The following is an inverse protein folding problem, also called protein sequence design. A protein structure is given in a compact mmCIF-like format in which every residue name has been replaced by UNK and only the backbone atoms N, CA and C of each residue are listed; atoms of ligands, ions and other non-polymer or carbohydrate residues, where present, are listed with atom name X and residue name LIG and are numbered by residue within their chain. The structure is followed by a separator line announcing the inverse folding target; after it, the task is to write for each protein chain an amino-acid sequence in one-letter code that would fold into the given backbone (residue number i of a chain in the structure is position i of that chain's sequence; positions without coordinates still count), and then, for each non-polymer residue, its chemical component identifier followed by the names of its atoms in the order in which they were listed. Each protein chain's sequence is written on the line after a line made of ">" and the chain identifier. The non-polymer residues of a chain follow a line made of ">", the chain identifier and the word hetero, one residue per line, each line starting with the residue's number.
data_IF_849063547199
#
_entry.id   IF_849063547199
#
_cell.length_a   1.000
_cell.length_b   1.000
_cell.length_c   1.000
_cell.angle_alpha   90.00
_cell.angle_beta   90.00
_cell.angle_gamma   90.00
#
_symmetry.space_group_name_H-M   'P 1'
#
loop_
_entity.id
_entity.type
_entity.pdbx_description
1 polymer ?
#
# COMPACT_ATOMS: atom_id res chain seq x y z
N UNK A 1 -0.14 -2.34 26.13
CA UNK A 1 -0.15 -3.48 25.18
C UNK A 1 -0.61 -2.68 24.20
N UNK A 2 0.40 -3.10 22.94
CA UNK A 2 0.23 -2.51 21.26
C UNK A 2 -0.88 -3.89 21.10
N UNK A 3 -1.80 -3.19 20.42
CA UNK A 3 -3.25 -4.49 20.29
C UNK A 3 -2.81 -5.19 19.08
N UNK A 4 -3.42 -6.30 19.24
CA UNK A 4 -2.95 -7.73 18.27
C UNK A 4 -3.97 -7.82 17.30
N UNK A 5 -3.91 -6.53 16.38
CA UNK A 5 -5.12 -6.72 15.30
C UNK A 5 -4.95 -5.86 14.27
N UNK A 6 -4.40 -6.47 12.96
CA UNK A 6 -4.50 -5.43 11.64
C UNK A 6 -6.07 -5.76 10.83
N UNK A 7 -6.08 -4.66 10.37
CA UNK A 7 -7.30 -4.73 9.49
C UNK A 7 -6.75 -3.89 8.31
N UNK A 8 -7.45 -4.50 7.03
CA UNK A 8 -7.27 -4.91 5.50
C UNK A 8 -8.51 -4.14 5.40
N UNK A 9 -8.26 -3.12 4.40
CA UNK A 9 -9.54 -2.70 3.28
C UNK A 9 -8.95 -2.49 1.74
N UNK A 10 -9.83 -2.59 1.07
CA UNK A 10 -9.71 -2.27 -0.60
C UNK A 10 -10.76 -1.68 -0.93
N UNK A 11 -10.88 -1.11 -2.24
CA UNK A 11 -11.89 -0.64 -3.16
C UNK A 11 -12.95 0.66 -2.58
N UNK A 12 -11.70 1.53 -2.03
CA UNK A 12 -11.97 2.75 -1.39
C UNK A 12 -12.08 3.83 -2.77
N UNK A 13 -13.62 4.27 -3.12
CA UNK A 13 -13.85 5.33 -3.82
C UNK A 13 -13.91 6.98 -3.28
N UNK A 14 -13.16 7.17 -3.46
CA UNK A 14 -13.15 8.81 -3.30
C UNK A 14 -14.57 9.57 -3.90
N UNK A 15 -14.86 8.47 -4.55
CA UNK A 15 -16.38 9.42 -4.88
C UNK A 15 -17.51 8.54 -4.62
N UNK A 16 -17.41 7.60 -3.62
CA UNK A 16 -18.06 7.58 -2.48
C UNK A 16 -18.29 8.22 -1.40
N UNK A 17 -19.40 8.28 -0.68
CA UNK A 17 -19.21 8.60 1.35
C UNK A 17 -18.63 6.77 1.66
N UNK A 18 -17.57 7.49 2.32
CA UNK A 18 -16.79 6.42 3.26
C UNK A 18 -17.17 6.31 4.56
N UNK A 19 -18.05 5.55 4.81
CA UNK A 19 -18.63 5.68 6.03
C UNK A 19 -18.66 4.58 7.40
N UNK A 20 -17.14 3.84 6.46
CA UNK A 20 -16.58 2.50 7.45
C UNK A 20 -15.63 3.28 8.14
N UNK A 21 -15.09 4.61 8.01
CA UNK A 21 -14.23 5.10 8.87
C UNK A 21 -14.27 4.79 10.44
N UNK A 22 -15.49 5.42 10.94
CA UNK A 22 -15.60 5.42 12.24
C UNK A 22 -15.33 3.75 13.07
N UNK A 23 -15.73 2.76 12.14
CA UNK A 23 -15.69 1.16 12.55
C UNK A 23 -14.57 1.11 12.51
N UNK A 24 -13.46 1.16 11.42
CA UNK A 24 -12.70 1.08 11.49
C UNK A 24 -11.37 1.71 12.44
N UNK A 25 -11.78 2.79 12.60
CA UNK A 25 -10.86 3.45 14.00
C UNK A 25 -11.39 2.97 15.26
N UNK A 26 -12.62 2.60 15.29
CA UNK A 26 -13.04 2.26 16.70
C UNK A 26 -12.75 0.92 17.20
N UNK A 27 -12.06 -0.20 16.12
CA UNK A 27 -10.86 -1.23 16.16
C UNK A 27 -9.75 -1.12 17.01
N UNK A 28 -9.35 0.20 16.87
CA UNK A 28 -7.61 0.11 17.75
C UNK A 28 -6.88 -0.75 16.95
N UNK A 29 -6.94 -0.78 15.81
CA UNK A 29 -5.49 -1.82 15.54
C UNK A 29 -4.58 -1.39 15.60
N UNK A 30 -3.24 -2.63 15.32
CA UNK A 30 -1.95 -2.07 15.17
C UNK A 30 -1.73 -1.91 13.74
N UNK A 31 -2.01 -1.79 13.04
CA UNK A 31 -2.14 -1.86 11.48
C UNK A 31 -3.39 -1.33 10.45
N UNK A 32 -3.18 -0.84 9.70
CA UNK A 32 -4.37 -1.23 8.51
C UNK A 32 -3.37 -1.35 6.97
N UNK A 33 -4.21 -2.30 6.57
CA UNK A 33 -3.34 -2.23 4.82
C UNK A 33 -4.46 -1.76 4.24
N UNK A 34 -3.86 -1.86 2.78
CA UNK A 34 -4.26 -1.05 1.69
C UNK A 34 -4.24 -2.64 1.03
N UNK A 35 -5.04 -3.50 0.45
CA UNK A 35 -5.17 -4.19 -0.22
C UNK A 35 -5.28 -4.29 -1.82
N UNK A 36 -5.42 -3.00 -1.80
CA UNK A 36 -5.30 -2.45 -3.32
C UNK A 36 -7.00 -1.52 -3.67
N UNK A 37 -7.03 -0.94 -4.70
CA UNK A 37 -7.79 0.02 -5.34
C UNK A 37 -7.88 1.11 -3.43
N UNK A 38 -6.99 1.74 -3.42
CA UNK A 38 -7.05 2.54 -1.96
C UNK A 38 -7.93 4.16 -2.58
N UNK A 39 -7.61 4.25 -3.82
CA UNK A 39 -8.44 5.24 -4.74
C UNK A 39 -9.08 4.66 -6.24
N UNK A 40 -9.54 5.86 -7.20
CA UNK A 40 -10.34 5.65 -8.39
C UNK A 40 -9.60 6.40 -9.21
N UNK A 41 -8.40 6.41 -9.69
CA UNK A 41 -7.67 7.26 -10.64
C UNK A 41 -8.31 7.34 -12.22
N UNK A 42 -8.48 6.33 -12.53
CA UNK A 42 -9.18 6.50 -13.74
C UNK A 42 -10.49 6.23 -13.93
N UNK A 43 -10.99 6.76 -15.00
CA UNK A 43 -12.45 7.06 -15.11
C UNK A 43 -13.11 6.63 -16.52
N UNK A 44 -14.50 6.74 -16.75
CA UNK A 44 -15.32 6.39 -17.94
C UNK A 44 -15.82 7.51 -18.56
N UNK A 45 -15.61 7.44 -19.42
CA UNK A 45 -16.55 8.57 -20.55
C UNK A 45 -17.50 7.77 -21.67
N UNK A 46 -18.58 8.19 -22.08
CA UNK A 46 -19.01 7.84 -22.87
C UNK A 46 -19.35 5.89 -23.03
N UNK A 47 -18.89 5.10 -21.81
CA UNK A 47 -18.60 3.47 -21.89
C UNK A 47 -17.56 3.24 -22.20
N UNK A 48 -16.10 4.30 -22.14
CA UNK A 48 -15.04 4.08 -22.64
C UNK A 48 -14.06 4.38 -21.54
N UNK A 49 -12.91 3.23 -21.23
CA UNK A 49 -12.39 3.54 -19.71
C UNK A 49 -11.12 4.48 -20.80
N UNK A 50 -11.08 5.52 -19.82
CA UNK A 50 -9.92 6.50 -19.50
C UNK A 50 -8.52 6.04 -18.56
N UNK A 51 -7.74 5.87 -18.73
CA UNK A 51 -6.86 6.30 -17.85
C UNK A 51 -6.09 6.91 -17.24
N UNK A 52 -5.60 7.49 -16.03
CA UNK A 52 -5.53 8.84 -15.42
C UNK A 52 -4.06 9.45 -15.99
N UNK A 53 -3.99 10.46 -15.91
CA UNK A 53 -2.89 10.91 -16.28
C UNK A 53 -2.15 11.04 -14.41
N UNK A 54 -0.11 11.20 -14.38
CA UNK A 54 0.23 11.20 -12.73
C UNK A 54 -0.75 12.90 -12.61
N UNK A 55 -1.10 13.53 -13.11
CA UNK A 55 -2.01 14.62 -12.21
C UNK A 55 -3.68 13.60 -11.56
N UNK A 56 -4.00 13.53 -11.87
CA UNK A 56 -5.64 12.84 -11.71
C UNK A 56 -5.11 11.87 -10.63
N UNK A 57 -4.15 11.01 -10.95
CA UNK A 57 -3.75 10.10 -9.58
C UNK A 57 -3.11 10.72 -8.54
N UNK A 58 -2.24 11.71 -8.66
CA UNK A 58 -2.06 12.68 -7.05
C UNK A 58 -2.87 13.27 -6.66
N UNK A 59 -3.97 13.84 -7.81
CA UNK A 59 -5.31 14.40 -6.98
C UNK A 59 -6.03 13.24 -6.09
N UNK A 60 -6.16 12.48 -6.90
CA UNK A 60 -6.65 11.25 -6.01
C UNK A 60 -6.08 11.08 -5.05
N UNK A 61 -4.86 10.49 -4.69
CA UNK A 61 -4.51 10.00 -3.29
C UNK A 61 -4.69 11.49 -2.52
N UNK A 62 -4.36 12.85 -2.99
CA UNK A 62 -4.79 13.80 -2.01
C UNK A 62 -6.31 14.19 -1.41
N UNK A 63 -7.17 13.21 -2.23
CA UNK A 63 -8.38 13.60 -2.05
C UNK A 63 -8.46 13.14 -0.95
N UNK A 64 -7.86 11.05 -1.19
CA UNK A 64 -7.98 10.29 0.01
C UNK A 64 -7.29 10.67 1.58
N UNK A 65 -5.87 11.39 1.53
CA UNK A 65 -5.29 12.20 2.23
C UNK A 65 -6.08 13.24 3.06
N UNK A 66 -6.92 14.01 2.23
CA UNK A 66 -7.87 15.02 2.77
C UNK A 66 -8.87 14.56 3.39
N UNK A 67 -9.63 12.95 3.00
CA UNK A 67 -10.53 13.13 4.08
C UNK A 67 -10.71 12.81 5.29
N UNK A 68 -11.40 13.38 6.46
CA UNK A 68 -11.40 13.61 7.65
C UNK A 68 -11.44 11.57 8.83
N UNK A 69 -12.14 10.71 7.68
CA UNK A 69 -12.04 9.72 8.83
C UNK A 69 -10.42 8.98 8.43
N UNK A 70 -9.97 9.59 7.00
CA UNK A 70 -8.71 8.74 7.05
C UNK A 70 -7.62 9.76 7.83
N UNK A 71 -7.56 10.75 7.62
CA UNK A 71 -7.00 11.49 8.85
C UNK A 71 -7.18 11.34 10.01
N UNK A 72 -7.75 10.99 10.42
CA UNK A 72 -8.49 10.28 11.93
C UNK A 72 -7.44 9.10 12.18
N UNK A 73 -7.82 8.18 11.06
CA UNK A 73 -6.90 7.25 10.82
C UNK A 73 -5.48 7.07 10.97
N UNK A 74 -4.70 8.16 10.45
CA UNK A 74 -3.31 8.74 10.14
C UNK A 74 -2.72 8.80 11.56
N UNK A 75 -3.72 9.62 12.43
CA UNK A 75 -4.00 10.50 13.51
C UNK A 75 -3.25 9.65 14.63
N UNK A 76 -3.99 8.49 14.67
CA UNK A 76 -3.96 7.64 15.42
C UNK A 76 -2.24 6.79 15.34
N UNK A 77 -1.68 7.09 14.70
CA UNK A 77 0.16 6.59 14.48
C UNK A 77 0.00 5.28 14.29
N UNK A 78 -0.99 4.47 13.48
CA UNK A 78 -0.81 3.03 13.42
C UNK A 78 0.13 2.88 12.30
N UNK A 79 0.67 1.81 12.00
CA UNK A 79 1.10 1.48 11.02
C UNK A 79 0.04 1.22 9.41
N UNK A 80 0.35 2.39 8.51
CA UNK A 80 -0.47 1.95 7.39
C UNK A 80 0.50 1.90 6.13
N UNK A 81 0.32 0.12 5.32
CA UNK A 81 1.12 -0.07 4.59
C UNK A 81 0.23 -0.65 3.38
N UNK A 82 0.66 -1.23 2.25
CA UNK A 82 0.18 -1.96 1.28
C UNK A 82 0.55 -2.55 0.10
N UNK A 83 -0.64 -2.24 -0.70
CA UNK A 83 0.12 -2.89 -2.63
C UNK A 83 -1.92 -1.90 -3.01
N UNK A 84 -0.92 -1.46 -4.57
CA UNK A 84 -2.21 -0.73 -5.14
C UNK A 84 -2.72 -2.04 -5.88
N UNK A 85 -3.96 -2.18 -6.75
CA UNK A 85 -4.53 -3.05 -7.74
C UNK A 85 -4.66 -1.93 -9.25
N UNK A 86 -5.49 -2.44 -10.11
CA UNK A 86 -5.69 -1.12 -11.00
C UNK A 86 -5.83 -0.21 -11.24
N UNK A 87 -7.17 0.37 -10.44
CA UNK A 87 -7.32 1.53 -10.26
C UNK A 87 -6.15 2.77 -9.50
N UNK A 88 -5.51 2.50 -8.96
CA UNK A 88 -4.42 3.02 -8.25
C UNK A 88 -3.50 3.14 -9.05
N UNK A 89 -3.72 2.05 -9.80
CA UNK A 89 -2.09 2.08 -10.99
C UNK A 89 -3.13 2.99 -12.09
N UNK A 90 -3.76 3.49 -11.94
CA UNK A 90 -4.45 4.50 -12.77
C UNK A 90 -5.11 3.96 -14.55
N UNK A 91 -5.22 2.81 -14.80
CA UNK A 91 -5.95 2.08 -15.82
C UNK A 91 -6.40 0.64 -15.32
N UNK A 92 -7.78 0.94 -15.45
CA UNK A 92 -8.88 -0.56 -15.48
C UNK A 92 -8.31 -1.90 -16.05
N UNK A 93 -8.27 -2.81 -15.62
CA UNK A 93 -7.40 -3.97 -15.28
C UNK A 93 -6.03 -3.67 -16.54
N UNK A 94 -5.26 -2.37 -15.63
CA UNK A 94 -4.03 -2.30 -16.13
C UNK A 94 -2.90 -3.33 -16.02
N UNK A 95 -1.66 -3.06 -17.31
CA UNK A 95 -0.70 -3.86 -17.29
C UNK A 95 0.42 -3.44 -17.97
N UNK A 96 1.78 -4.12 -18.16
CA UNK A 96 2.99 -3.15 -18.49
C UNK A 96 2.78 -2.13 -19.58
N UNK A 97 2.14 -2.16 -20.43
CA UNK A 97 1.92 -1.22 -21.31
C UNK A 97 1.22 0.28 -21.04
N UNK A 98 0.93 0.57 -19.75
CA UNK A 98 0.64 1.82 -19.56
C UNK A 98 1.35 2.84 -19.49
N UNK A 99 1.14 3.92 -20.07
CA UNK A 99 2.42 5.10 -20.65
C UNK A 99 2.61 5.64 -19.25
N UNK A 100 2.13 5.86 -17.99
CA UNK A 100 2.51 6.57 -17.00
C UNK A 100 2.79 5.23 -15.60
N UNK A 101 3.11 4.33 -15.67
CA UNK A 101 3.14 3.34 -14.94
C UNK A 101 4.50 3.37 -13.59
N UNK A 102 5.33 4.31 -13.97
CA UNK A 102 6.37 4.47 -13.30
C UNK A 102 6.29 5.56 -12.25
N UNK A 103 5.29 6.92 -12.87
CA UNK A 103 4.66 8.07 -12.43
C UNK A 103 3.91 7.45 -10.97
N UNK A 104 2.90 6.40 -11.98
CA UNK A 104 1.75 5.79 -10.66
C UNK A 104 2.49 5.11 -9.62
N UNK A 105 3.69 4.74 -9.89
CA UNK A 105 4.88 3.80 -8.81
C UNK A 105 4.89 5.05 -7.52
N UNK A 106 5.60 5.75 -8.11
CA UNK A 106 6.38 6.85 -6.90
C UNK A 106 4.80 7.18 -6.53
N UNK A 107 3.91 8.04 -7.32
CA UNK A 107 2.44 8.68 -6.57
C UNK A 107 2.38 7.18 -5.47
N UNK A 108 1.98 6.12 -5.73
CA UNK A 108 1.40 5.34 -4.58
C UNK A 108 2.80 5.15 -3.70
N UNK A 109 3.40 5.19 -3.71
CA UNK A 109 4.45 4.95 -2.77
C UNK A 109 4.77 6.21 -1.51
N UNK A 110 4.62 7.30 -2.55
CA UNK A 110 4.90 8.92 -1.85
C UNK A 110 3.20 8.70 -1.07
N UNK A 111 2.41 8.57 -1.65
CA UNK A 111 0.80 8.10 -0.54
C UNK A 111 0.96 7.35 0.28
N UNK A 112 1.48 6.20 0.47
CA UNK A 112 1.58 5.43 2.08
C UNK A 112 2.65 5.80 2.92
N UNK A 113 3.76 6.79 2.14
CA UNK A 113 5.08 7.41 3.10
C UNK A 113 3.75 8.98 3.71
N UNK A 114 3.00 9.49 3.05
CA UNK A 114 2.27 9.96 3.61
C UNK A 114 1.11 10.09 4.62
N UNK A 115 0.34 8.30 4.24
CA UNK A 115 -0.51 8.03 5.12
C UNK A 115 0.30 7.79 6.65
N UNK A 116 1.70 8.26 6.88
CA UNK A 116 2.15 7.83 8.35
C UNK A 116 2.25 8.76 9.12
N UNK A 117 1.89 9.38 9.94
CA UNK A 117 2.55 10.35 10.93
C UNK A 117 3.43 10.61 11.20
N UNK A 118 4.64 9.85 11.10
CA UNK A 118 5.91 9.73 11.77
C UNK A 118 7.16 9.23 10.84
N UNK A 119 6.92 10.06 9.30
CA UNK A 119 7.85 9.24 7.86
C UNK A 119 8.91 9.25 8.84
N UNK A 120 10.02 9.92 9.08
CA UNK A 120 11.38 10.21 9.50
C UNK A 120 11.18 9.17 10.28
N UNK A 121 11.06 8.87 11.46
CA UNK A 121 11.47 7.81 12.38
C UNK A 121 11.05 6.37 12.17
N UNK A 122 10.37 6.08 10.89
CA UNK A 122 10.06 4.94 10.32
C UNK A 122 10.35 4.33 9.03
N UNK A 123 11.01 5.43 8.01
CA UNK A 123 11.60 5.10 6.77
C UNK A 123 12.59 3.71 6.84
N UNK A 124 13.05 3.33 7.98
CA UNK A 124 14.14 2.24 7.99
C UNK A 124 13.48 1.06 7.97
N UNK A 125 12.16 1.18 9.06
CA UNK A 125 10.93 0.50 9.38
C UNK A 125 10.35 -0.16 8.63
N UNK A 126 9.80 0.42 7.69
CA UNK A 126 8.84 0.23 6.55
C UNK A 126 10.08 -0.11 5.20
N UNK A 127 8.98 -1.22 4.45
CA UNK A 127 9.51 -1.17 3.20
C UNK A 127 9.95 -0.27 2.39
N UNK A 128 9.72 0.76 2.22
CA UNK A 128 9.17 1.85 1.15
C UNK A 128 10.57 1.91 0.64
N UNK A 129 11.61 2.13 1.36
CA UNK A 129 12.89 2.10 0.29
C UNK A 129 13.40 0.74 -0.65
N UNK A 130 13.02 -0.37 -0.55
CA UNK A 130 12.78 -1.41 -1.16
C UNK A 130 11.62 -1.00 -2.33
N UNK A 131 10.60 -0.39 -1.89
CA UNK A 131 9.44 -0.33 -3.30
C UNK A 131 9.96 1.11 -3.76
N UNK A 132 10.51 1.93 -3.51
CA UNK A 132 11.08 2.87 -4.45
C UNK A 132 12.08 2.30 -4.82
N UNK A 133 13.40 1.55 -4.52
CA UNK A 133 13.93 1.04 -5.14
C UNK A 133 13.80 -0.21 -6.65
N UNK A 134 12.55 -0.90 -6.34
CA UNK A 134 11.90 -1.90 -6.90
C UNK A 134 10.85 -0.71 -7.99
N UNK A 135 10.58 0.22 -8.15
CA UNK A 135 9.67 1.06 -8.95
C UNK A 135 10.97 1.68 -9.69
N UNK A 136 12.26 2.27 -9.19
CA UNK A 136 13.33 2.82 -9.86
C UNK A 136 14.04 1.43 -11.23
N UNK A 137 14.10 0.38 -10.46
CA UNK A 137 14.53 -0.73 -11.49
C UNK A 137 13.33 -1.53 -12.78
N UNK A 138 12.44 -0.83 -12.55
CA UNK A 138 11.04 -1.24 -13.33
C UNK A 138 10.57 -2.76 -12.87
N UNK A 139 10.78 -2.86 -11.32
CA UNK A 139 10.07 -4.12 -11.10
C UNK A 139 8.82 -4.38 -10.24
N UNK A 140 8.25 -3.03 -10.48
CA UNK A 140 7.05 -2.84 -9.80
C UNK A 140 6.67 -1.99 -8.26
N UNK A 141 6.13 -2.18 -7.28
CA UNK A 141 5.78 -1.92 -5.85
C UNK A 141 5.21 -3.33 -4.92
N UNK A 142 6.00 -3.53 -4.52
CA UNK A 142 5.80 -4.98 -3.65
C UNK A 142 6.45 -5.05 -2.60
N UNK A 143 5.91 -5.37 -1.32
CA UNK A 143 6.89 -5.93 -0.10
C UNK A 143 6.08 -6.72 0.39
N UNK A 144 7.04 -7.01 1.90
CA UNK A 144 6.72 -7.98 2.52
C UNK A 144 6.65 -7.17 3.97
N UNK A 145 5.38 -7.60 4.61
CA UNK A 145 5.52 -6.58 5.77
C UNK A 145 5.28 -8.14 6.84
N UNK A 146 5.97 -8.58 8.13
CA UNK A 146 5.66 -9.05 9.13
C UNK A 146 5.80 -7.99 10.35
N UNK A 147 4.46 -8.60 10.97
CA UNK A 147 4.32 -8.22 12.54
C UNK A 147 4.32 -9.63 13.23
N UNK A 148 5.35 -9.50 14.31
CA UNK A 148 5.47 -10.01 15.70
C UNK A 148 4.43 -9.25 16.66
N UNK A 149 3.62 -10.29 17.32
CA UNK A 149 2.99 -9.85 18.49
C UNK A 149 3.54 -10.26 19.49
N UNK A 150 4.07 -10.90 19.84
CA UNK A 150 5.16 -11.55 21.31
C UNK A 150 6.39 -10.20 21.88
N UNK A 151 6.79 -9.66 20.69
CA UNK A 151 7.73 -9.05 20.78
C UNK A 151 6.64 -7.47 21.73
N UNK A 152 7.35 -6.93 22.42
CA UNK A 152 7.45 -5.68 23.33
C UNK A 152 7.29 -4.89 22.59
N UNK A 153 6.82 -4.05 23.04
CA UNK A 153 6.25 -2.24 21.97
C UNK A 153 5.22 -2.62 20.79
N UNK A 154 6.40 -2.57 19.53
CA UNK A 154 5.52 -2.20 18.57
C UNK A 154 5.74 -3.80 16.98
N UNK A 155 5.31 -4.29 17.54
CA UNK A 155 4.89 -5.22 16.80
C UNK A 155 5.77 -5.56 15.12
N UNK A 156 5.92 -4.46 14.39
CA UNK A 156 6.16 -4.43 12.99
C UNK A 156 8.04 -4.72 13.04
N UNK A 157 8.43 -5.45 12.73
CA UNK A 157 9.66 -6.17 12.40
C UNK A 157 10.34 -4.90 10.91
N UNK A 158 11.57 -4.70 11.29
CA UNK A 158 11.95 -4.50 10.26
C UNK A 158 12.51 -5.28 9.28
N UNK A 159 12.93 -5.18 7.87
CA UNK A 159 12.78 -5.85 6.98
C UNK A 159 14.24 -6.92 7.31
N UNK A 160 15.22 -6.71 7.31
CA UNK A 160 16.24 -7.57 8.40
C UNK A 160 16.14 -8.20 9.83
N UNK A 161 15.21 -8.15 10.31
CA UNK A 161 14.63 -8.37 11.37
C UNK A 161 13.61 -9.99 10.46
N UNK A 162 12.68 -9.01 9.83
CA UNK A 162 11.21 -10.23 9.26
C UNK A 162 12.68 -11.17 8.48
N UNK A 163 13.95 -10.91 7.71
CA UNK A 163 14.32 -12.27 6.95
C UNK A 163 13.81 -12.74 6.24
N UNK A 164 12.91 -12.21 5.08
CA UNK A 164 11.85 -13.05 4.64
C UNK A 164 12.01 -12.60 3.10
N UNK A 165 12.46 -10.71 2.88
CA UNK A 165 12.83 -10.43 1.47
C UNK A 165 13.87 -11.00 1.31
N UNK A 166 14.17 -11.80 0.24
CA UNK A 166 15.45 -12.07 -0.49
C UNK A 166 16.38 -10.75 -0.70
N UNK A 167 15.91 -9.64 -1.28
CA UNK A 167 16.84 -8.24 -1.75
C UNK A 167 17.63 -8.09 -0.39
N UNK A 168 17.19 -8.25 0.89
CA UNK A 168 17.66 -7.97 2.52
C UNK A 168 18.63 -9.38 2.71
N UNK A 169 18.02 -10.24 2.14
CA UNK A 169 18.57 -11.00 3.56
C UNK A 169 19.39 -12.44 2.44
N UNK A 170 19.74 -12.24 1.24
CA UNK A 170 20.65 -13.01 0.48
C UNK A 170 19.89 -14.70 0.31
N UNK A 171 18.55 -14.72 0.97
CA UNK A 171 18.54 -15.89 0.77
C UNK A 171 18.79 -16.62 2.42
N UNK A 172 19.13 -15.99 3.23
CA UNK A 172 18.48 -16.50 4.77
C UNK A 172 17.32 -16.41 5.14
N UNK A 173 17.06 -17.21 5.84
CA UNK A 173 15.31 -16.98 6.34
C UNK A 173 15.41 -16.99 7.77
N UNK A 174 14.92 -16.11 8.42
CA UNK A 174 15.08 -16.05 10.01
C UNK A 174 14.35 -16.45 10.92
N UNK A 175 13.99 -17.40 12.08
CA UNK A 175 12.45 -17.74 12.21
C UNK A 175 11.62 -16.74 13.03
N UNK A 176 10.52 -16.98 13.21
CA UNK A 176 9.44 -15.89 13.53
C UNK A 176 9.20 -16.56 14.43
N UNK A 177 7.99 -15.68 15.70
CA UNK A 177 7.54 -16.30 16.48
C UNK A 177 5.89 -17.18 16.32
N UNK A 178 5.63 -17.44 17.35
CA UNK A 178 4.02 -18.62 16.67
C UNK A 178 3.11 -17.24 16.80
N UNK A 179 3.24 -16.15 17.04
CA UNK A 179 2.22 -14.95 17.07
C UNK A 179 2.72 -13.65 15.99
N UNK A 180 2.98 -14.33 15.19
CA UNK A 180 3.37 -13.35 13.94
C UNK A 180 2.62 -13.58 12.90
N UNK A 181 2.47 -13.01 12.03
CA UNK A 181 1.74 -12.24 10.84
C UNK A 181 2.81 -12.17 9.59
N UNK A 182 2.71 -12.42 8.51
CA UNK A 182 3.62 -12.44 7.50
C UNK A 182 2.82 -11.61 6.74
N UNK A 183 2.94 -10.36 5.73
CA UNK A 183 1.78 -10.33 4.84
C UNK A 183 2.49 -9.64 3.12
N UNK A 184 1.78 -10.52 2.12
CA UNK A 184 3.03 -10.64 1.10
C UNK A 184 2.32 -9.76 0.39
N UNK A 185 2.60 -8.31 0.05
CA UNK A 185 1.94 -7.40 -0.43
C UNK A 185 2.61 -7.34 -2.00
N UNK A 186 2.23 -8.26 -2.88
CA UNK A 186 2.40 -8.35 -4.54
C UNK A 186 2.17 -7.63 -5.42
N UNK A 187 2.64 -7.22 -6.61
CA UNK A 187 2.16 -5.94 -7.35
C UNK A 187 2.12 -6.93 -8.77
N UNK A 188 0.96 -7.11 -9.04
CA UNK A 188 -0.01 -7.53 -9.76
C UNK A 188 -0.01 -7.09 -11.91
N UNK A 189 0.20 -5.57 -11.76
CA UNK A 189 -0.05 -4.95 -12.18
C UNK A 189 1.27 -4.57 -13.53
N UNK A 190 2.04 -4.12 -12.64
CA UNK A 190 3.78 -3.29 -13.93
C UNK A 190 4.31 -4.21 -14.37
N UNK A 191 4.09 -5.77 -14.24
CA UNK A 191 4.79 -6.30 -15.00
C UNK A 191 4.08 -7.23 -16.18
N UNK A 192 2.83 -6.94 -15.67
CA UNK A 192 1.77 -8.04 -15.84
C UNK A 192 2.05 -8.06 -17.62
N UNK A 193 1.77 -9.32 -18.39
CA UNK A 193 1.76 -9.31 -19.88
C UNK A 193 0.37 -9.40 -20.35
N UNK A 194 0.07 -7.98 -21.12
CA UNK A 194 -0.82 -7.91 -21.75
C UNK A 194 -2.07 -8.55 -21.95
N UNK A 195 -3.57 -8.42 -22.15
CA UNK A 195 -4.09 -9.63 -22.18
C UNK A 195 -4.39 -9.91 -23.78
N UNK A 196 -4.76 -10.82 -23.81
CA UNK A 196 -5.09 -11.02 -25.00
C UNK A 196 -6.84 -10.45 -25.60
N UNK A 197 -6.56 -8.88 -26.18
CA UNK A 197 -7.78 -8.52 -26.53
C UNK A 197 -8.29 -9.40 -27.58
N UNK A 198 -9.74 -10.12 -27.21
CA UNK A 198 -10.55 -10.91 -27.96
C UNK A 198 -11.63 -9.98 -28.83
#
# INVERSE_FOLDING_TARGET
>A
MSPSRIIFGSCNSQHQEQRLWPSIIARNASAFIWGGDAVYADSKRFGKELAATPEIAAESYQTLLNNSGYQELIEQNKTIVGVWDDHDFGVNNGDRTYEHKQAAADLFVKFLQESNKNIQATHKKYSWPLMEQRAKKNKGVYSVVVFDFEREGDPLLTDEEAGIDPEVNEGEVKPLSNKSVAIFLLDVRYNKTPWIKG
#
